data_IF_189859131759
#
_entry.id   IF_189859131759
#
_cell.length_a   1.000
_cell.length_b   1.000
_cell.length_c   1.000
_cell.angle_alpha   90.00
_cell.angle_beta   90.00
_cell.angle_gamma   90.00
#
_symmetry.space_group_name_H-M   'P 1'
#
loop_
_entity.id
_entity.type
_entity.pdbx_description
1 polymer ?
#
# COMPACT_ATOMS: atom_id res chain seq x y z
N UNK A 1 38.20 -36.73 2.59
CA UNK A 1 37.57 -35.38 3.10
C UNK A 1 36.95 -35.03 4.70
N UNK A 2 36.28 -36.02 5.38
CA UNK A 2 35.97 -35.95 6.74
C UNK A 2 37.16 -35.40 7.53
N UNK A 3 38.28 -36.03 7.33
CA UNK A 3 39.42 -35.39 8.28
C UNK A 3 39.76 -34.25 8.08
N UNK A 4 39.92 -33.40 6.79
CA UNK A 4 40.15 -31.94 6.32
C UNK A 4 38.54 -31.06 7.54
N UNK A 5 37.75 -31.22 6.96
CA UNK A 5 36.61 -30.79 8.07
C UNK A 5 36.94 -30.60 9.25
N UNK A 6 37.44 -32.07 9.80
CA UNK A 6 37.50 -31.95 11.37
C UNK A 6 38.38 -31.10 12.07
N UNK A 7 39.63 -31.23 10.92
CA UNK A 7 40.74 -30.04 10.92
C UNK A 7 40.54 -28.55 11.21
N UNK A 8 39.73 -28.26 10.11
CA UNK A 8 39.33 -26.89 9.65
C UNK A 8 38.25 -26.27 10.89
N UNK A 9 37.20 -27.15 11.79
CA UNK A 9 36.38 -27.14 12.66
C UNK A 9 37.60 -26.84 14.04
N UNK A 10 38.12 -27.65 14.16
CA UNK A 10 39.11 -27.45 15.64
C UNK A 10 39.96 -26.38 15.20
N UNK A 11 40.66 -25.95 14.53
CA UNK A 11 41.15 -24.54 14.03
C UNK A 11 40.48 -23.83 14.48
N UNK A 12 39.27 -23.40 13.88
CA UNK A 12 38.09 -22.16 14.36
C UNK A 12 37.60 -22.32 15.80
N UNK A 13 37.45 -23.72 16.36
CA UNK A 13 36.99 -23.47 17.55
C UNK A 13 38.43 -23.08 18.91
N UNK A 14 39.63 -23.35 18.44
CA UNK A 14 40.72 -22.89 18.92
C UNK A 14 41.54 -21.45 18.44
N UNK A 15 40.94 -20.56 17.08
CA UNK A 15 41.27 -19.71 17.78
C UNK A 15 39.38 -18.67 17.85
N UNK A 16 39.12 -18.93 18.42
CA UNK A 16 37.88 -18.61 18.94
C UNK A 16 37.48 -16.91 18.38
N UNK A 17 38.65 -15.67 18.93
CA UNK A 17 38.55 -14.83 18.66
C UNK A 17 38.48 -13.76 17.39
N UNK A 18 39.27 -14.63 16.56
CA UNK A 18 39.39 -14.23 14.82
C UNK A 18 38.30 -15.02 14.22
N UNK A 19 37.60 -15.99 14.78
CA UNK A 19 36.66 -16.58 14.08
C UNK A 19 35.64 -15.80 14.14
N UNK A 20 35.16 -15.46 15.57
CA UNK A 20 34.14 -15.07 15.54
C UNK A 20 34.10 -13.30 14.98
N UNK A 21 34.94 -12.84 15.10
CA UNK A 21 35.01 -11.24 14.72
C UNK A 21 34.66 -11.09 12.75
N UNK A 22 35.47 -12.96 12.59
CA UNK A 22 35.32 -12.80 10.75
C UNK A 22 33.49 -13.34 10.37
N UNK A 23 32.88 -13.90 11.36
CA UNK A 23 31.65 -14.80 11.14
C UNK A 23 30.69 -13.80 11.62
N UNK A 24 31.15 -12.58 12.42
CA UNK A 24 30.10 -11.51 12.82
C UNK A 24 29.72 -10.50 11.22
N UNK A 25 31.29 -10.45 10.63
CA UNK A 25 31.23 -9.22 10.04
C UNK A 25 30.33 -9.86 8.79
N UNK A 26 30.74 -10.99 7.92
CA UNK A 26 30.08 -11.85 7.18
C UNK A 26 28.27 -12.23 7.64
N UNK A 27 28.08 -12.22 8.71
CA UNK A 27 26.62 -12.44 9.07
C UNK A 27 26.09 -10.96 9.37
N UNK A 28 26.73 -9.74 9.55
CA UNK A 28 25.59 -8.36 9.48
C UNK A 28 25.78 -8.00 8.12
N UNK A 29 26.76 -8.43 7.35
CA UNK A 29 26.60 -8.07 5.95
C UNK A 29 25.58 -8.58 5.21
N UNK A 30 25.18 -10.20 5.48
CA UNK A 30 24.10 -11.04 4.69
C UNK A 30 22.83 -10.48 5.33
N UNK A 31 23.00 -10.28 6.64
CA UNK A 31 21.61 -9.74 7.52
C UNK A 31 21.63 -8.94 6.79
N UNK A 32 22.01 -7.40 6.53
CA UNK A 32 21.84 -6.14 5.70
C UNK A 32 21.18 -6.43 4.52
N UNK A 33 21.71 -7.34 3.64
CA UNK A 33 21.20 -7.44 2.25
C UNK A 33 19.99 -7.94 2.27
N UNK A 34 19.66 -9.23 3.35
CA UNK A 34 18.60 -10.03 3.11
C UNK A 34 17.63 -8.91 3.95
N UNK A 35 17.54 -8.15 5.14
CA UNK A 35 16.33 -7.09 5.18
C UNK A 35 16.28 -6.33 3.82
N UNK A 36 17.57 -5.65 3.74
CA UNK A 36 17.26 -4.76 2.20
C UNK A 36 15.91 -5.37 1.04
N UNK A 37 16.44 -6.78 0.89
CA UNK A 37 15.86 -7.27 -0.48
C UNK A 37 14.23 -7.76 0.08
N UNK A 38 14.27 -8.33 1.35
CA UNK A 38 12.60 -8.57 2.03
C UNK A 38 12.00 -7.65 2.34
N UNK A 39 12.35 -6.21 2.83
CA UNK A 39 11.79 -5.50 2.95
C UNK A 39 11.53 -4.71 1.93
N UNK A 40 12.13 -4.21 0.84
CA UNK A 40 12.20 -3.54 -0.53
C UNK A 40 10.99 -4.47 -1.22
N UNK A 41 11.22 -5.67 -1.47
CA UNK A 41 10.17 -6.76 -1.91
C UNK A 41 8.42 -6.91 -1.14
N UNK A 42 8.68 -6.75 -0.07
CA UNK A 42 7.68 -6.55 0.91
C UNK A 42 6.74 -5.05 0.36
N UNK A 43 7.75 -3.85 0.33
CA UNK A 43 6.77 -2.61 0.18
C UNK A 43 6.26 -2.43 -1.13
N UNK A 44 7.28 -3.10 -1.89
CA UNK A 44 7.07 -3.00 -3.88
C UNK A 44 5.43 -4.07 -4.01
N UNK A 45 5.19 -5.18 -2.93
CA UNK A 45 3.73 -5.82 -2.75
C UNK A 45 2.70 -5.33 -2.31
N UNK A 46 3.41 -4.25 -1.37
CA UNK A 46 2.02 -3.61 -0.54
C UNK A 46 1.91 -2.25 -0.90
N UNK A 47 3.08 -1.53 -2.02
CA UNK A 47 2.26 -0.56 -2.78
C UNK A 47 1.42 -1.34 -4.21
N UNK A 48 1.88 -2.40 -4.87
CA UNK A 48 1.09 -3.17 -5.76
C UNK A 48 -0.51 -2.88 -5.21
N UNK A 49 -0.34 -3.75 -4.02
CA UNK A 49 -1.77 -3.99 -3.71
C UNK A 49 -2.89 -3.02 -3.52
N UNK A 50 -1.82 -1.94 -2.62
CA UNK A 50 -3.01 -0.44 -2.55
C UNK A 50 -2.98 0.16 -3.37
N UNK A 51 -2.17 0.05 -4.85
CA UNK A 51 -2.55 1.06 -5.67
C UNK A 51 -3.51 0.24 -6.52
N UNK A 52 -3.43 -1.20 -6.82
CA UNK A 52 -4.44 -2.34 -7.15
C UNK A 52 -5.42 -2.50 -6.88
N UNK A 53 -5.60 -3.04 -6.01
CA UNK A 53 -6.63 -3.44 -5.16
C UNK A 53 -7.38 -2.20 -4.14
N UNK A 54 -6.88 -1.45 -3.72
CA UNK A 54 -7.75 -0.29 -3.29
C UNK A 54 -8.47 1.34 -4.06
N UNK A 55 -7.72 1.44 -5.11
CA UNK A 55 -8.67 2.81 -5.56
C UNK A 55 -8.64 3.14 -7.43
N UNK A 56 -7.57 2.58 -8.01
CA UNK A 56 -7.91 2.80 -8.83
C UNK A 56 -8.97 1.68 -9.97
N UNK A 57 -10.54 2.31 -9.74
CA UNK A 57 -10.68 2.48 -11.14
C UNK A 57 -10.03 3.12 -12.34
N UNK A 58 -9.41 2.69 -13.48
CA UNK A 58 -8.79 3.35 -14.58
C UNK A 58 -8.78 4.77 -14.76
N UNK A 59 -10.07 5.05 -14.65
CA UNK A 59 -11.03 6.17 -14.79
C UNK A 59 -11.31 7.14 -13.25
N UNK A 60 -11.22 8.23 -13.13
CA UNK A 60 -12.17 8.61 -12.36
C UNK A 60 -12.43 10.15 -12.84
N UNK A 61 -13.83 10.26 -12.30
CA UNK A 61 -14.70 11.92 -12.88
C UNK A 61 -14.75 12.29 -11.74
N UNK A 62 -14.61 13.51 -11.58
CA UNK A 62 -14.48 14.93 -10.64
C UNK A 62 -15.14 16.23 -11.48
N UNK A 63 -15.78 17.19 -10.44
CA UNK A 63 -16.48 18.24 -10.97
C UNK A 63 -14.35 18.67 -11.29
N UNK A 64 -15.28 19.78 -12.33
CA UNK A 64 -13.95 20.49 -12.34
C UNK A 64 -13.41 21.75 -11.34
N UNK A 65 -12.63 21.93 -10.38
CA UNK A 65 -12.53 22.44 -9.52
C UNK A 65 -11.84 21.55 -8.12
N UNK A 66 -12.35 20.28 -8.04
CA UNK A 66 -12.65 19.66 -7.43
C UNK A 66 -11.02 18.89 -6.75
N UNK A 67 -9.98 18.78 -8.07
CA UNK A 67 -8.55 18.79 -7.78
C UNK A 67 -7.46 19.61 -7.65
N UNK A 68 -8.14 20.54 -7.36
CA UNK A 68 -7.64 21.87 -6.46
C UNK A 68 -7.89 22.09 -4.73
N UNK A 69 -8.57 21.27 -5.04
CA UNK A 69 -8.98 21.32 -3.27
C UNK A 69 -9.48 19.97 -2.38
N UNK A 70 -9.12 18.76 -3.25
CA UNK A 70 -8.94 17.26 -2.28
C UNK A 70 -8.12 16.78 -1.73
N UNK A 71 -7.57 17.83 -1.21
CA UNK A 71 -6.97 17.24 0.28
C UNK A 71 -7.68 18.16 1.66
N UNK A 72 -9.22 18.78 0.98
CA UNK A 72 -10.04 19.78 2.21
C UNK A 72 -11.20 18.96 2.39
N UNK A 73 -11.08 17.41 1.73
CA UNK A 73 -12.85 16.55 1.00
C UNK A 73 -13.98 17.46 1.30
N UNK A 74 -13.67 18.69 -0.18
CA UNK A 74 -14.75 19.74 -0.15
C UNK A 74 -16.39 19.08 -0.66
N UNK A 75 -17.30 18.55 0.17
CA UNK A 75 -18.45 18.24 0.34
C UNK A 75 -19.45 19.16 -1.08
N UNK A 76 -19.23 20.58 -0.75
CA UNK A 76 -19.53 21.08 -1.59
C UNK A 76 -19.17 21.39 -3.46
N UNK A 77 -18.11 20.51 -3.98
CA UNK A 77 -17.67 20.04 -4.91
C UNK A 77 -17.64 19.03 -5.66
N UNK A 78 -18.88 18.37 -4.83
CA UNK A 78 -19.39 17.08 -5.46
C UNK A 78 -20.12 17.13 -6.75
N UNK A 79 -20.21 15.91 -7.52
CA UNK A 79 -20.89 16.22 -8.60
C UNK A 79 -22.32 16.32 -8.68
N UNK A 80 -23.19 17.22 -9.41
CA UNK A 80 -24.83 17.54 -9.08
C UNK A 80 -25.18 16.44 -9.81
N UNK A 81 -26.71 16.15 -9.33
CA UNK A 81 -27.42 15.10 -9.77
C UNK A 81 -27.63 15.20 -11.02
N UNK A 82 -27.93 16.20 -12.12
CA UNK A 82 -27.80 16.51 -13.31
C UNK A 82 -26.80 15.94 -13.92
N UNK A 83 -25.31 16.02 -13.25
CA UNK A 83 -23.89 15.55 -13.85
C UNK A 83 -24.12 13.92 -13.54
N UNK A 84 -23.99 13.84 -12.60
CA UNK A 84 -24.50 12.07 -12.15
C UNK A 84 -25.18 11.14 -12.88
N UNK A 85 -26.15 12.22 -13.62
CA UNK A 85 -27.40 11.13 -14.72
C UNK A 85 -26.75 11.46 -15.82
N UNK A 86 -26.14 12.17 -16.30
CA UNK A 86 -25.65 12.80 -17.74
C UNK A 86 -24.51 11.36 -17.52
N UNK A 87 -23.33 11.28 -16.25
CA UNK A 87 -22.47 10.41 -17.00
C UNK A 87 -22.92 9.13 -16.75
N UNK A 88 -23.51 8.88 -16.03
CA UNK A 88 -24.39 7.05 -15.96
C UNK A 88 -24.96 6.78 -17.13
N UNK A 89 -25.78 7.91 -18.04
CA UNK A 89 -26.42 7.45 -19.42
C UNK A 89 -24.80 7.14 -20.27
N UNK A 90 -24.15 7.75 -20.07
CA UNK A 90 -23.22 7.83 -21.05
C UNK A 90 -21.94 6.30 -21.08
N UNK A 91 -21.80 6.22 -19.21
CA UNK A 91 -21.20 5.05 -18.89
C UNK A 91 -21.91 3.47 -19.40
N UNK A 92 -23.31 3.63 -19.10
CA UNK A 92 -23.95 2.42 -19.14
C UNK A 92 -24.27 1.73 -20.42
N UNK A 93 -24.38 2.93 -22.06
CA UNK A 93 -24.41 3.04 -22.97
C UNK A 93 -22.86 2.33 -23.90
N UNK A 94 -22.17 2.01 -22.84
CA UNK A 94 -20.63 1.84 -23.67
C UNK A 94 -20.18 0.55 -22.80
N UNK A 95 -20.65 -0.51 -23.77
CA UNK A 95 -19.71 -1.62 -23.98
C UNK A 95 -18.30 -1.81 -23.44
N UNK A 96 -17.53 -1.03 -23.45
CA UNK A 96 -15.81 -1.26 -23.12
C UNK A 96 -16.18 -1.00 -21.29
N UNK A 97 -17.12 -0.52 -20.56
CA UNK A 97 -17.53 -0.17 -19.34
C UNK A 97 -18.10 -1.43 -18.81
N UNK A 98 -16.88 -2.14 -17.86
CA UNK A 98 -17.40 -3.39 -17.26
C UNK A 98 -18.23 -3.18 -16.08
N UNK A 99 -17.55 -2.13 -15.01
CA UNK A 99 -18.19 -1.93 -13.76
C UNK A 99 -17.95 -0.25 -13.50
N UNK A 100 -18.75 0.67 -12.69
CA UNK A 100 -18.55 2.07 -12.28
C UNK A 100 -18.69 2.20 -10.52
N UNK A 101 -18.83 2.66 -9.81
CA UNK A 101 -19.13 3.05 -8.55
C UNK A 101 -19.06 4.43 -8.22
N UNK A 102 -19.96 5.26 -7.69
CA UNK A 102 -19.66 6.48 -7.21
C UNK A 102 -19.45 6.42 -5.84
N UNK A 103 -18.67 7.29 -5.62
CA UNK A 103 -17.95 7.88 -4.35
C UNK A 103 -18.14 9.21 -3.57
N UNK A 104 -18.31 9.27 -2.36
CA UNK A 104 -18.04 10.27 -1.57
C UNK A 104 -17.43 10.30 -0.33
N UNK A 105 -16.00 11.51 -0.39
CA UNK A 105 -15.22 11.43 0.37
C UNK A 105 -15.12 12.55 1.37
N UNK A 106 -15.40 12.33 2.85
CA UNK A 106 -15.66 13.48 3.43
C UNK A 106 -14.86 12.98 4.64
N UNK A 107 -14.44 14.46 5.39
CA UNK A 107 -13.34 14.02 6.64
C UNK A 107 -14.93 13.90 7.91
N UNK A 108 -14.67 13.20 8.65
CA UNK A 108 -15.78 12.98 9.47
C UNK A 108 -14.55 12.65 10.80
N UNK A 109 -15.48 12.84 12.01
CA UNK A 109 -14.73 12.00 13.44
C UNK A 109 -15.70 10.89 13.39
N UNK A 110 -14.92 9.99 14.38
CA UNK A 110 -15.44 8.55 14.98
C UNK A 110 -15.30 8.82 16.36
N UNK A 111 -16.56 8.21 16.74
CA UNK A 111 -16.19 8.27 18.78
C UNK A 111 -16.87 7.15 18.97
N UNK A 112 -16.37 5.76 20.04
CA UNK A 112 -16.86 4.88 20.71
C UNK A 112 -17.36 5.53 22.03
N UNK A 113 -17.69 7.26 22.27
CA UNK A 113 -18.29 7.34 23.78
C UNK A 113 -17.37 7.37 24.78
N UNK A 114 -15.74 6.86 24.67
CA UNK A 114 -14.32 6.88 25.57
C UNK A 114 -13.31 7.92 24.66
N UNK A 115 -13.33 7.57 22.95
CA UNK A 115 -12.43 8.69 22.44
C UNK A 115 -12.57 9.10 21.11
N UNK A 116 -12.84 10.20 20.53
CA UNK A 116 -12.92 10.12 19.24
C UNK A 116 -12.09 10.87 18.26
N UNK A 117 -11.48 9.92 17.53
CA UNK A 117 -11.02 10.07 16.37
C UNK A 117 -11.51 10.85 14.95
N UNK A 118 -10.10 11.71 14.58
CA UNK A 118 -10.76 12.07 12.98
C UNK A 118 -10.42 11.49 12.14
N UNK A 119 -11.11 11.01 11.27
CA UNK A 119 -11.35 9.79 9.99
C UNK A 119 -11.61 10.22 9.00
N UNK A 120 -10.88 9.64 7.54
CA UNK A 120 -11.34 9.97 6.27
C UNK A 120 -12.60 8.71 6.20
N UNK A 121 -13.77 9.17 5.44
CA UNK A 121 -15.07 8.41 5.49
C UNK A 121 -15.06 8.63 3.64
N UNK A 122 -14.91 7.25 3.06
CA UNK A 122 -15.47 7.09 1.95
C UNK A 122 -16.57 6.31 1.62
N UNK A 123 -17.57 6.82 1.22
CA UNK A 123 -18.88 6.58 1.08
C UNK A 123 -18.87 5.70 -0.41
N UNK A 124 -19.22 4.45 -0.17
CA UNK A 124 -19.27 4.05 -1.66
C UNK A 124 -20.64 3.15 -1.93
N UNK A 125 -21.40 2.79 -2.74
CA UNK A 125 -22.09 1.49 -3.04
C UNK A 125 -21.62 0.41 -3.29
N UNK A 126 -21.38 -0.79 -2.44
CA UNK A 126 -20.58 -2.25 -3.30
C UNK A 126 -21.28 -2.95 -4.04
N UNK A 127 -22.49 -2.80 -4.40
CA UNK A 127 -23.00 -3.25 -5.75
C UNK A 127 -23.60 -2.16 -6.41
N UNK A 128 -22.92 -3.00 -7.95
CA UNK A 128 -23.26 -2.37 -9.47
C UNK A 128 -22.55 -2.95 -10.16
#
# INVERSE_FOLDING_TARGET
>A
MLNILKFAWRNLLRYKRRTLLTCSLITLGVMAVLLFVSVSGSFKSLMIGQITDSMMGHLQIHKKSYLASMDSLPLNLNLKGKQVKKITEILDASDAVEAYSMRIKLGAMFSNFNETTNIRLTAITPKQ
#
